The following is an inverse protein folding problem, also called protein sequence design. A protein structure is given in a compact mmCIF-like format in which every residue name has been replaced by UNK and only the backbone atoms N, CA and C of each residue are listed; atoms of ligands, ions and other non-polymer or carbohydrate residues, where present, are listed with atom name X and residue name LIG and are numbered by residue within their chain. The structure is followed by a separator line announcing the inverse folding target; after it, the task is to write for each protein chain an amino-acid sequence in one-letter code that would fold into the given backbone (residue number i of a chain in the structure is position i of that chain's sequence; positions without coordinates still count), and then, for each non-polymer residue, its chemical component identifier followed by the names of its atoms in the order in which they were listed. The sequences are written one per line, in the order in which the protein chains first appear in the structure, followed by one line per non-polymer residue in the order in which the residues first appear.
data_IF_365943864866
#
_entry.id   IF_365943864866
#
_cell.length_a   1.000
_cell.length_b   1.000
_cell.length_c   1.000
_cell.angle_alpha   90.00
_cell.angle_beta   90.00
_cell.angle_gamma   90.00
#
_symmetry.space_group_name_H-M   'P 1'
#
loop_
_entity.id
_entity.type
_entity.pdbx_description
1 polymer ?
#
# COMPACT_ATOMS: atom_id res chain seq x y z
N UNK A 1 10.61 -9.47 10.80
CA UNK A 1 10.95 -8.77 9.09
C UNK A 1 10.16 -7.63 9.49
N UNK A 2 10.69 -6.67 8.95
CA UNK A 2 10.05 -5.10 8.92
C UNK A 2 8.69 -5.19 7.40
N UNK A 3 7.25 -5.28 8.01
CA UNK A 3 6.21 -5.10 7.04
C UNK A 3 5.95 -3.20 6.86
N UNK A 4 5.73 -2.57 6.09
CA UNK A 4 5.44 -1.29 5.36
C UNK A 4 4.15 -1.63 4.54
N UNK A 5 3.73 -0.42 4.82
CA UNK A 5 2.28 -0.23 4.62
C UNK A 5 2.20 1.47 4.11
N UNK A 6 2.15 1.36 2.70
CA UNK A 6 2.31 2.59 1.99
C UNK A 6 1.01 2.94 1.49
N UNK A 7 0.23 4.14 1.08
CA UNK A 7 -0.53 4.70 0.49
C UNK A 7 -0.45 4.99 -0.59
N UNK A 8 -1.11 4.49 -2.11
CA UNK A 8 -1.15 5.01 -3.27
C UNK A 8 -1.77 5.56 -3.11
N UNK A 9 -2.69 5.58 -3.31
CA UNK A 9 -3.97 6.72 -3.19
C UNK A 9 -5.59 6.06 -2.63
N UNK A 10 -6.21 6.86 -2.11
CA UNK A 10 -7.12 6.12 -1.81
C UNK A 10 -8.56 5.85 -2.53
N UNK A 11 -8.95 4.53 -2.33
CA UNK A 11 -8.43 3.57 -1.27
C UNK A 11 -7.40 2.20 -1.81
N UNK A 12 -6.34 2.53 -2.40
CA UNK A 12 -5.46 1.61 -2.59
C UNK A 12 -4.07 1.78 -1.89
N UNK A 13 -3.54 0.82 -1.45
CA UNK A 13 -2.61 0.81 -0.27
C UNK A 13 -1.81 -0.66 -0.72
N UNK A 14 -0.75 -0.67 -0.55
CA UNK A 14 0.44 -1.62 -0.86
C UNK A 14 1.16 -1.91 0.62
N UNK A 15 2.14 -3.51 0.03
CA UNK A 15 2.26 -3.79 1.90
C UNK A 15 3.95 -4.65 1.39
N UNK A 16 4.81 -4.04 1.10
CA UNK A 16 6.06 -4.86 1.55
C UNK A 16 6.81 -5.59 2.33
N UNK A 17 7.60 -6.22 2.49
CA UNK A 17 8.29 -7.00 3.33
C UNK A 17 9.35 -7.31 2.97
N UNK A 18 10.83 -6.92 3.92
CA UNK A 18 11.76 -7.22 2.90
C UNK A 18 12.54 -8.98 3.94
N UNK A 19 12.72 -9.70 3.29
CA UNK A 19 13.31 -10.96 3.81
C UNK A 19 14.34 -11.90 2.80
N UNK A 20 15.37 -12.90 3.92
CA UNK A 20 16.11 -13.19 3.53
C UNK A 20 15.51 -14.59 2.93
N UNK A 21 14.63 -15.24 3.33
CA UNK A 21 14.19 -16.42 2.90
C UNK A 21 12.19 -15.57 2.05
N UNK A 22 12.39 -16.13 1.02
CA UNK A 22 11.19 -15.70 -0.26
C UNK A 22 9.87 -17.02 0.64
N UNK A 23 9.84 -17.70 1.31
CA UNK A 23 8.75 -18.98 1.56
C UNK A 23 8.49 -18.11 3.29
N UNK A 24 9.35 -17.53 3.82
CA UNK A 24 9.16 -17.14 5.22
C UNK A 24 8.45 -15.60 5.27
N UNK A 25 8.68 -14.83 3.86
CA UNK A 25 8.12 -13.99 3.99
C UNK A 25 6.84 -13.60 3.11
N UNK A 26 6.48 -14.51 2.56
CA UNK A 26 5.29 -14.89 1.88
C UNK A 26 4.39 -15.22 3.03
N UNK A 27 4.80 -16.10 3.97
CA UNK A 27 3.59 -16.58 4.89
C UNK A 27 3.58 -15.62 6.23
N UNK A 28 4.64 -14.62 6.26
CA UNK A 28 4.06 -13.79 7.08
C UNK A 28 3.29 -12.47 6.60
N UNK A 29 3.19 -12.08 5.42
CA UNK A 29 2.37 -11.73 4.87
C UNK A 29 0.88 -12.07 4.70
N UNK A 30 1.06 -13.17 4.81
CA UNK A 30 -0.73 -14.30 4.17
C UNK A 30 -1.11 -13.81 5.98
N UNK A 31 -0.19 -13.94 7.18
CA UNK A 31 -0.82 -13.52 8.33
C UNK A 31 -1.41 -12.41 8.53
N UNK A 32 -0.18 -11.76 8.43
CA UNK A 32 -0.78 -10.20 8.46
C UNK A 32 -2.34 -9.80 7.59
N UNK A 33 -2.52 -10.36 6.25
CA UNK A 33 -3.40 -10.21 6.04
C UNK A 33 -4.58 -10.56 6.51
N UNK A 34 -4.65 -12.09 7.21
CA UNK A 34 -5.40 -12.51 7.96
C UNK A 34 -5.70 -11.73 8.73
N UNK A 35 -5.03 -11.44 9.88
CA UNK A 35 -5.08 -10.59 11.06
C UNK A 35 -5.67 -9.20 10.76
N UNK A 36 -5.13 -8.48 9.47
CA UNK A 36 -5.57 -7.23 9.12
C UNK A 36 -7.41 -7.73 8.66
N UNK A 37 -7.37 -8.40 7.74
CA UNK A 37 -8.93 -8.42 7.56
C UNK A 37 -9.93 -8.97 8.61
N UNK A 38 -9.21 -9.70 9.90
CA UNK A 38 -10.28 -10.02 11.14
C UNK A 38 -10.44 -8.54 12.17
N UNK A 39 -9.78 -7.53 12.32
CA UNK A 39 -9.26 -6.22 12.57
C UNK A 39 -10.47 -5.42 12.09
N UNK A 40 -10.26 -5.39 10.21
CA UNK A 40 -11.13 -4.55 9.87
C UNK A 40 -12.86 -4.95 9.96
N UNK A 41 -12.78 -6.01 9.91
CA UNK A 41 -14.33 -6.70 10.01
C UNK A 41 -15.00 -6.41 11.67
N UNK A 42 -14.39 -6.67 12.37
CA UNK A 42 -14.45 -6.40 13.91
C UNK A 42 -14.77 -4.53 14.18
N UNK A 43 -13.97 -3.80 13.18
CA UNK A 43 -14.07 -2.56 12.80
C UNK A 43 -15.42 -1.77 12.39
N UNK A 44 -15.76 -3.12 11.64
CA UNK A 44 -17.19 -2.94 10.07
C UNK A 44 -16.80 -2.18 8.99
N UNK A 45 -15.00 -2.42 8.66
CA UNK A 45 -14.58 -2.08 7.86
C UNK A 45 -14.67 -2.96 6.39
N UNK A 46 -13.85 -3.15 5.01
CA UNK A 46 -13.74 -4.03 4.33
C UNK A 46 -12.48 -4.35 3.68
N UNK A 47 -11.73 -4.90 3.17
CA UNK A 47 -11.05 -4.75 2.12
C UNK A 47 -10.62 -5.98 1.07
N UNK A 48 -9.95 -5.67 0.42
CA UNK A 48 -10.04 -6.64 -0.88
C UNK A 48 -8.78 -7.05 -1.36
N UNK A 49 -7.92 -7.82 -1.31
CA UNK A 49 -6.76 -8.00 -1.60
C UNK A 49 -6.74 -8.24 -2.90
N UNK A 50 -5.96 -7.30 -3.98
CA UNK A 50 -6.01 -7.11 -5.50
C UNK A 50 -5.05 -8.11 -6.11
N UNK A 51 -3.83 -7.94 -5.43
CA UNK A 51 -2.80 -8.88 -5.92
C UNK A 51 -2.28 -9.82 -4.80
N UNK A 52 -2.39 -10.78 -4.73
CA UNK A 52 -2.09 -11.88 -3.87
C UNK A 52 -0.31 -11.50 -3.55
N UNK A 53 0.00 -11.97 -2.02
CA UNK A 53 1.65 -11.89 -1.76
C UNK A 53 2.43 -12.76 -2.50
N UNK A 54 3.40 -12.07 -3.12
CA UNK A 54 4.33 -12.91 -3.85
C UNK A 54 5.82 -12.01 -4.35
N UNK A 55 6.91 -12.72 -4.57
CA UNK A 55 8.10 -12.04 -4.25
C UNK A 55 8.29 -11.31 -5.63
N UNK A 56 8.37 -10.36 -5.35
CA UNK A 56 8.77 -9.10 -6.34
C UNK A 56 9.88 -9.46 -6.90
N UNK A 57 10.01 -9.14 -7.90
CA UNK A 57 11.68 -9.23 -8.82
C UNK A 57 12.01 -7.56 -8.60
N UNK A 58 13.05 -7.48 -9.10
CA UNK A 58 13.86 -6.17 -8.94
C UNK A 58 13.18 -5.34 -9.72
N UNK A 59 12.72 -5.00 -11.31
CA UNK A 59 12.28 -4.75 -11.94
C UNK A 59 10.73 -4.17 -11.46
N UNK A 60 9.74 -5.05 -10.80
CA UNK A 60 8.37 -5.19 -10.38
C UNK A 60 8.47 -3.44 -8.90
N UNK A 61 9.86 -4.03 -8.40
CA UNK A 61 9.75 -2.92 -7.11
C UNK A 61 10.15 -1.75 -7.76
N UNK A 62 11.01 -1.42 -8.91
CA UNK A 62 10.88 -0.26 -9.92
C UNK A 62 9.99 0.48 -10.30
N UNK A 63 9.52 -0.40 -10.65
CA UNK A 63 7.92 0.08 -10.86
C UNK A 63 7.02 0.68 -10.44
N UNK A 64 6.83 -0.25 -9.06
CA UNK A 64 6.07 0.30 -7.73
C UNK A 64 6.46 1.27 -7.33
N UNK A 65 7.65 1.90 -7.13
CA UNK A 65 8.51 3.11 -6.90
C UNK A 65 8.24 4.01 -7.38
N UNK A 66 8.41 3.60 -8.68
CA UNK A 66 8.27 4.63 -9.87
C UNK A 66 5.77 5.30 -9.94
N UNK A 67 5.31 4.44 -9.66
CA UNK A 67 4.10 4.34 -9.58
C UNK A 67 3.55 4.98 -8.49
N UNK A 68 4.61 4.93 -6.73
CA UNK A 68 4.14 5.69 -5.89
C UNK A 68 4.31 7.53 -6.14
N UNK A 69 5.99 7.58 -6.75
CA UNK A 69 6.38 8.75 -7.06
C UNK A 69 5.78 9.62 -7.66
N UNK A 70 4.66 8.81 -8.70
CA UNK A 70 4.21 9.43 -9.69
C UNK A 70 2.65 10.28 -8.85
N UNK A 71 2.08 9.15 -8.08
CA UNK A 71 0.88 9.53 -7.75
C UNK A 71 1.13 10.61 -6.15
N UNK A 72 2.18 10.61 -5.53
CA UNK A 72 2.82 11.66 -4.36
C UNK A 72 3.04 12.86 -5.08
N UNK A 73 3.31 13.34 -6.26
CA UNK A 73 3.36 14.11 -7.45
C UNK A 73 2.27 14.68 -7.24
N UNK A 74 1.06 13.72 -8.11
CA UNK A 74 -0.30 13.98 -8.54
C UNK A 74 -1.09 14.68 -7.48
N UNK A 75 -0.81 13.68 -6.11
CA UNK A 75 -1.59 14.33 -4.74
C UNK A 75 -0.78 16.06 -4.33
N UNK A 76 0.37 16.14 -4.57
CA UNK A 76 0.96 17.42 -3.95
C UNK A 76 0.60 18.40 -5.00
N UNK A 77 0.21 18.24 -6.57
CA UNK A 77 -0.64 19.27 -7.66
C UNK A 77 -1.91 19.79 -7.33
N UNK A 78 -2.62 18.99 -6.55
CA UNK A 78 -4.09 19.38 -5.95
C UNK A 78 -4.49 20.56 -5.02
N UNK A 79 -3.00 20.67 -4.45
CA UNK A 79 -3.51 21.49 -3.19
C UNK A 79 -3.44 22.96 -3.28
N UNK A 80 -3.86 23.53 -4.89
CA UNK A 80 -3.59 25.08 -4.42
C UNK A 80 -4.59 25.31 -5.96
N UNK A 81 -6.00 25.08 -5.72
CA UNK A 81 -7.03 26.57 -5.81
C UNK A 81 -8.42 25.66 -5.69
N UNK A 82 -8.53 26.13 -4.02
CA UNK A 82 -9.79 26.96 -3.90
C UNK A 82 -10.37 27.86 -2.80
N UNK A 83 -10.45 28.56 -2.63
CA UNK A 83 -10.48 29.90 -1.40
C UNK A 83 -9.84 30.85 -1.37
N UNK A 84 -9.43 31.62 -1.95
CA UNK A 84 -9.53 32.98 -1.69
C UNK A 84 -10.66 34.20 -2.48
N UNK A 85 -11.72 33.97 -2.08
CA UNK A 85 -13.25 34.07 -2.10
C UNK A 85 -13.05 35.18 -0.88
N UNK A 86 -12.16 36.50 -0.57
CA UNK A 86 -12.82 37.66 0.44
C UNK A 86 -11.89 39.03 -0.30
N UNK A 87 -12.85 39.79 -1.15
CA UNK A 87 -13.30 40.84 -1.14
C UNK A 87 -13.89 41.44 -1.99
#
# INVERSE_FOLDING_TARGET
MPISISLIAPPLYVMTTMALQEREGVELLNKAIAELERVLKENGGAMTVKNEPRVAHKQEDADLEGLMKKMELENQEVAADDDEDED
#
